data_IF_446206577992
#
_entry.id   IF_446206577992
#
_cell.length_a   1.000
_cell.length_b   1.000
_cell.length_c   1.000
_cell.angle_alpha   90.00
_cell.angle_beta   90.00
_cell.angle_gamma   90.00
#
_symmetry.space_group_name_H-M   'P 1'
#
loop_
_entity.id
_entity.type
_entity.pdbx_description
1 polymer ?
#
# COMPACT_ATOMS: atom_id res chain seq x y z
N UNK A 1 25.98 14.19 30.10
CA UNK A 1 25.83 14.23 28.66
C UNK A 1 24.53 13.66 28.72
N UNK A 2 23.65 14.68 28.19
CA UNK A 2 22.09 14.10 28.03
C UNK A 2 22.14 12.63 27.07
N UNK A 3 21.40 11.91 27.33
CA UNK A 3 20.62 11.44 26.20
C UNK A 3 20.41 11.74 25.48
N UNK A 4 20.21 12.62 24.48
CA UNK A 4 18.93 12.90 23.79
C UNK A 4 18.12 11.35 23.12
N UNK A 5 17.38 11.12 23.59
CA UNK A 5 16.22 10.15 22.61
C UNK A 5 15.81 10.90 21.66
N UNK A 6 16.03 10.57 20.50
CA UNK A 6 15.61 11.20 19.33
C UNK A 6 13.93 10.22 19.60
N UNK A 7 12.74 10.56 19.76
CA UNK A 7 11.61 10.04 19.36
C UNK A 7 11.37 9.53 17.85
N UNK A 8 11.36 8.59 17.46
CA UNK A 8 11.27 8.26 15.35
C UNK A 8 9.83 9.08 15.14
N UNK A 9 10.47 10.76 14.82
CA UNK A 9 9.19 11.29 13.99
C UNK A 9 8.83 10.78 13.01
N UNK A 10 9.20 9.99 12.46
CA UNK A 10 9.15 9.26 11.10
C UNK A 10 7.99 7.97 11.39
N UNK A 11 7.93 7.24 12.03
CA UNK A 11 6.84 6.74 12.43
C UNK A 11 5.05 7.87 12.59
N UNK A 12 5.81 8.71 13.25
CA UNK A 12 4.20 9.32 14.18
C UNK A 12 3.96 10.03 12.84
N UNK A 13 4.88 10.93 11.95
CA UNK A 13 4.74 11.33 10.32
C UNK A 13 3.71 10.54 9.66
N UNK A 14 4.22 9.32 9.27
CA UNK A 14 3.56 8.27 8.48
C UNK A 14 2.36 7.98 8.91
N UNK A 15 1.87 8.04 10.37
CA UNK A 15 0.42 7.53 10.59
C UNK A 15 -0.27 9.06 10.51
N UNK A 16 0.29 10.10 10.71
CA UNK A 16 -0.46 11.48 10.32
C UNK A 16 -0.77 11.28 8.59
N UNK A 17 -0.05 11.06 7.80
CA UNK A 17 0.14 10.94 6.53
C UNK A 17 -0.85 10.07 5.68
N UNK A 18 -0.99 8.73 6.77
CA UNK A 18 -1.92 7.54 5.72
C UNK A 18 -3.39 8.27 6.05
N UNK A 19 -3.18 8.99 7.56
CA UNK A 19 -4.77 9.50 8.27
C UNK A 19 -5.41 10.46 7.46
N UNK A 20 -4.56 11.27 6.74
CA UNK A 20 -5.17 12.24 5.92
C UNK A 20 -5.25 11.62 4.34
N UNK A 21 -4.65 11.00 4.37
CA UNK A 21 -4.59 10.36 2.90
C UNK A 21 -6.51 9.48 3.00
N UNK A 22 -6.20 8.73 3.60
CA UNK A 22 -7.67 7.73 3.60
C UNK A 22 -8.45 8.36 3.97
N UNK A 23 -8.63 9.42 4.92
CA UNK A 23 -9.78 10.83 5.04
C UNK A 23 -10.27 11.19 3.80
N UNK A 24 -9.13 11.97 3.24
CA UNK A 24 -9.55 12.65 1.48
C UNK A 24 -9.70 11.29 0.64
N UNK A 25 -9.72 10.08 0.67
CA UNK A 25 -10.57 8.94 -0.05
C UNK A 25 -11.83 8.73 -0.18
N UNK A 26 -12.10 8.55 1.70
CA UNK A 26 -13.41 8.25 2.44
C UNK A 26 -14.59 8.59 2.56
N UNK A 27 -14.09 10.65 1.98
CA UNK A 27 -14.76 11.74 1.87
C UNK A 27 -15.40 11.72 0.54
N UNK A 28 -14.94 11.19 -0.31
CA UNK A 28 -15.66 10.94 -1.74
C UNK A 28 -15.49 9.68 -2.29
N UNK A 29 -15.32 8.32 -1.68
CA UNK A 29 -15.92 7.30 -1.92
C UNK A 29 -16.33 6.49 -0.72
N UNK A 30 -17.44 6.16 -0.72
CA UNK A 30 -18.06 5.18 0.48
C UNK A 30 -17.63 4.00 0.36
N UNK A 31 -16.62 3.73 0.99
CA UNK A 31 -16.38 2.25 1.79
C UNK A 31 -17.10 1.89 2.45
N UNK A 32 -17.12 0.46 2.41
CA UNK A 32 -17.61 -0.40 3.73
C UNK A 32 -17.02 -0.39 5.05
N UNK A 33 -17.61 -0.67 5.93
CA UNK A 33 -17.10 -0.31 7.09
C UNK A 33 -15.88 -1.79 7.26
N UNK A 34 -16.36 -2.93 7.33
CA UNK A 34 -15.41 -3.96 6.88
C UNK A 34 -13.66 -4.10 6.19
N UNK A 35 -14.36 -3.18 5.07
CA UNK A 35 -12.89 -2.97 3.89
C UNK A 35 -11.95 -1.65 4.77
N UNK A 36 -12.72 -0.58 5.30
CA UNK A 36 -11.57 0.45 6.02
C UNK A 36 -10.47 -0.13 7.01
N UNK A 37 -10.16 -1.26 7.79
CA UNK A 37 -9.49 -1.63 7.79
C UNK A 37 -8.03 -1.97 7.22
N UNK A 38 -8.53 -2.78 6.02
CA UNK A 38 -7.24 -3.22 5.18
C UNK A 38 -7.07 -2.15 4.20
N UNK A 39 -8.02 -1.11 4.22
CA UNK A 39 -7.24 0.25 3.19
C UNK A 39 -6.65 1.16 4.12
N UNK A 40 -6.84 1.42 5.32
CA UNK A 40 -5.64 1.93 5.82
C UNK A 40 -4.57 1.13 5.94
N UNK A 41 -4.05 -0.63 6.43
CA UNK A 41 -2.94 -0.85 6.46
C UNK A 41 -2.20 -1.21 4.70
N UNK A 42 -2.78 -1.06 4.09
CA UNK A 42 -2.37 -0.80 2.62
C UNK A 42 -1.84 0.25 2.25
N UNK A 43 -2.53 1.21 2.70
CA UNK A 43 -1.48 2.67 2.12
C UNK A 43 -0.66 2.79 3.64
N UNK A 44 -0.53 2.38 4.61
CA UNK A 44 0.43 3.24 5.70
C UNK A 44 1.52 1.66 4.95
N UNK A 45 1.14 0.97 4.48
CA UNK A 45 2.09 -0.34 4.33
C UNK A 45 2.96 0.70 3.02
N UNK A 46 2.13 0.86 2.17
CA UNK A 46 2.41 1.46 0.72
C UNK A 46 3.33 2.08 1.14
N UNK A 47 2.93 3.50 2.23
CA UNK A 47 4.13 4.94 2.70
C UNK A 47 5.12 4.49 3.37
N UNK A 48 5.28 3.48 4.01
CA UNK A 48 6.53 2.61 5.03
C UNK A 48 7.07 1.98 3.83
N UNK A 49 6.91 1.79 2.49
CA UNK A 49 7.85 1.06 1.48
C UNK A 49 8.62 2.61 1.09
N UNK A 50 7.57 3.76 0.72
CA UNK A 50 8.42 4.86 0.03
C UNK A 50 9.74 5.56 0.92
N UNK A 51 10.90 5.19 0.67
CA UNK A 51 11.97 5.13 1.57
C UNK A 51 12.99 4.08 1.93
N UNK A 52 11.81 3.20 1.94
CA UNK A 52 12.92 1.43 2.43
C UNK A 52 13.12 0.66 1.20
N UNK A 53 13.91 0.01 0.67
CA UNK A 53 14.30 -0.75 0.10
C UNK A 53 13.22 -2.05 -0.18
N UNK A 54 12.62 -2.00 -1.28
CA UNK A 54 11.09 -2.10 -2.12
C UNK A 54 11.63 -4.00 -1.61
N UNK A 55 10.96 -4.75 -0.82
CA UNK A 55 11.10 -6.11 -1.19
C UNK A 55 9.45 -5.96 -2.15
N UNK A 56 9.94 -6.25 -3.17
CA UNK A 56 9.02 -6.45 -4.44
C UNK A 56 7.90 -7.42 -4.04
N UNK A 57 6.94 -7.85 -4.03
CA UNK A 57 5.90 -8.07 -3.79
C UNK A 57 5.67 -9.26 -5.16
N UNK A 58 6.17 -10.26 -5.18
CA UNK A 58 6.16 -11.62 -5.97
C UNK A 58 5.10 -11.28 -7.24
N UNK A 59 5.81 -10.77 -8.31
CA UNK A 59 4.58 -10.41 -9.29
C UNK A 59 4.31 -11.84 -9.77
N UNK A 60 2.77 -11.80 -8.94
CA UNK A 60 1.66 -13.05 -9.54
C UNK A 60 1.80 -13.03 -10.64
N UNK A 61 2.52 -14.28 -11.58
CA UNK A 61 2.53 -14.21 -12.88
C UNK A 61 1.33 -14.10 -13.75
N UNK A 62 1.09 -13.28 -14.68
CA UNK A 62 -0.27 -12.67 -14.72
C UNK A 62 -0.32 -14.34 -16.07
N UNK A 63 -1.62 -14.87 -15.70
CA UNK A 63 -1.76 -15.98 -15.85
C UNK A 63 -2.09 -15.53 -17.82
N UNK A 64 -1.43 -16.24 -18.61
CA UNK A 64 -1.94 -15.86 -19.94
C UNK A 64 -3.61 -15.86 -20.32
N UNK A 65 -3.98 -14.83 -20.49
CA UNK A 65 -5.43 -14.48 -20.73
C UNK A 65 -5.92 -15.84 -21.94
N UNK A 66 -4.63 -16.12 -22.65
CA UNK A 66 -5.29 -16.85 -23.97
C UNK A 66 -4.47 -18.15 -23.81
N UNK A 67 -5.48 -18.96 -24.48
CA UNK A 67 -5.12 -21.01 -24.18
C UNK A 67 -4.23 -20.86 -25.40
N UNK A 68 -3.31 -21.72 -25.31
CA UNK A 68 -2.21 -21.07 -26.74
C UNK A 68 -2.18 -22.47 -27.91
N UNK A 69 -4.14 -23.09 -27.76
CA UNK A 69 -4.21 -23.95 -28.81
C UNK A 69 -5.20 -23.13 -29.73
N UNK A 70 -5.39 -21.87 -29.53
CA UNK A 70 -5.79 -20.80 -30.67
C UNK A 70 -5.02 -20.03 -31.41
N UNK A 71 -3.48 -20.17 -31.49
CA UNK A 71 -2.92 -19.93 -32.25
C UNK A 71 -2.84 -20.09 -33.93
N UNK A 72 -3.68 -19.41 -34.60
CA UNK A 72 -3.63 -19.27 -35.98
C UNK A 72 -3.35 -20.90 -36.68
N UNK A 73 -3.86 -21.19 -37.28
CA UNK A 73 -3.67 -21.73 -38.84
C UNK A 73 -3.83 -21.09 -40.16
N UNK A 74 -2.42 -20.21 -40.28
CA UNK A 74 -3.00 -19.46 -42.37
C UNK A 74 -1.43 -19.76 -42.57
#
# INVERSE_FOLDING_TARGET
>A
MEIVETPSKNGDALIELTADVVAAYVSNNPVPVGELPNLIADVHAALGRVGGSSEQPSAEKQKPAVNPKRSVHD
#
